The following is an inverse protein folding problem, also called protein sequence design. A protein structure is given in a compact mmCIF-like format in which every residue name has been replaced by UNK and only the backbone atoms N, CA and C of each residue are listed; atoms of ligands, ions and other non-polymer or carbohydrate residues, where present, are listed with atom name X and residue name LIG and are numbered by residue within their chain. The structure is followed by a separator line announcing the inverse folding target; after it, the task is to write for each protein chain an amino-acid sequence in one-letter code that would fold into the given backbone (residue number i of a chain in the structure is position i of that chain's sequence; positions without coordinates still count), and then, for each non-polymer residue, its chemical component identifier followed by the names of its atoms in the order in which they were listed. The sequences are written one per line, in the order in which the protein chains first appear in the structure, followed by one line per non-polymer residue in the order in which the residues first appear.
data_IF_647915325017
#
_entry.id   IF_647915325017
#
_cell.length_a   1.000
_cell.length_b   1.000
_cell.length_c   1.000
_cell.angle_alpha   90.00
_cell.angle_beta   90.00
_cell.angle_gamma   90.00
#
_symmetry.space_group_name_H-M   'P 1'
#
loop_
_entity.id
_entity.type
_entity.pdbx_description
1 polymer ?
#
# COMPACT_ATOMS: atom_id res chain seq x y z
N UNK A 1 -6.58 4.12 22.10
CA UNK A 1 -7.35 4.71 20.97
C UNK A 1 -6.26 5.31 20.36
N UNK A 2 -6.35 5.13 18.93
CA UNK A 2 -6.00 5.56 17.81
C UNK A 2 -6.07 7.61 17.87
N UNK A 3 -5.13 8.73 18.15
CA UNK A 3 -5.59 9.74 18.38
C UNK A 3 -6.13 10.51 16.98
N UNK A 4 -7.29 11.25 17.30
CA UNK A 4 -7.85 11.96 15.97
C UNK A 4 -7.02 12.49 14.63
N UNK A 5 -5.18 12.81 15.57
CA UNK A 5 -4.60 13.44 14.64
C UNK A 5 -3.32 12.43 14.49
N UNK A 6 -3.09 11.55 14.83
CA UNK A 6 -2.13 10.70 14.66
C UNK A 6 -1.61 10.05 13.17
N UNK A 7 -3.04 9.57 12.15
CA UNK A 7 -2.49 9.28 11.01
C UNK A 7 -1.53 10.56 10.84
N UNK A 8 -2.08 11.76 10.22
CA UNK A 8 -1.40 12.71 9.66
C UNK A 8 0.62 12.46 9.93
N UNK A 9 0.24 12.86 11.49
CA UNK A 9 1.51 12.98 12.33
C UNK A 9 2.19 11.60 11.83
N UNK A 10 2.18 10.76 12.12
CA UNK A 10 2.93 9.13 12.02
C UNK A 10 3.62 9.79 10.47
N UNK A 11 2.10 9.78 8.72
CA UNK A 11 2.81 9.82 7.63
C UNK A 11 4.08 10.75 7.81
N UNK A 12 4.12 12.33 8.37
CA UNK A 12 5.03 13.14 8.41
C UNK A 12 6.20 12.81 9.32
N UNK A 13 6.13 12.13 10.09
CA UNK A 13 7.21 11.49 11.04
C UNK A 13 8.43 10.62 10.22
N UNK A 14 7.94 9.59 9.48
CA UNK A 14 8.94 8.90 8.97
C UNK A 14 9.33 9.07 7.67
N UNK A 15 9.10 10.78 6.90
CA UNK A 15 9.52 11.20 5.97
C UNK A 15 11.24 11.25 6.10
N UNK A 16 12.01 11.31 5.18
CA UNK A 16 13.59 11.67 5.11
C UNK A 16 13.88 12.49 3.87
N UNK A 17 14.51 12.19 3.11
CA UNK A 17 14.37 12.88 1.60
C UNK A 17 12.90 13.16 0.83
N UNK A 18 11.99 12.73 1.29
CA UNK A 18 10.80 13.26 1.32
C UNK A 18 9.84 14.67 0.96
N UNK A 19 9.89 14.99 -0.45
CA UNK A 19 9.29 16.84 -0.12
C UNK A 19 8.11 16.55 0.19
N UNK A 20 7.53 15.57 0.57
CA UNK A 20 5.62 15.45 0.71
C UNK A 20 5.72 14.29 1.48
N UNK A 21 4.48 14.32 2.93
CA UNK A 21 4.47 13.15 3.49
C UNK A 21 2.98 12.44 2.59
N UNK A 22 2.98 11.32 2.64
CA UNK A 22 2.11 10.38 1.68
C UNK A 22 1.19 9.42 2.32
N UNK A 23 -0.25 9.62 1.89
CA UNK A 23 -1.12 9.11 2.72
C UNK A 23 -2.01 8.49 1.69
N UNK A 24 -3.05 7.78 1.64
CA UNK A 24 -4.26 7.03 1.13
C UNK A 24 -5.22 6.66 1.77
N UNK A 25 -6.68 6.41 1.46
CA UNK A 25 -8.06 6.07 2.21
C UNK A 25 -8.54 5.62 1.35
N UNK A 26 -9.46 4.64 1.19
CA UNK A 26 -10.42 3.86 1.12
C UNK A 26 -11.55 3.68 1.43
N UNK A 27 -12.58 4.04 1.64
CA UNK A 27 -13.67 3.33 2.57
C UNK A 27 -14.54 2.26 1.74
N UNK A 28 -15.09 1.22 1.93
CA UNK A 28 -15.05 0.17 1.34
C UNK A 28 -16.69 -0.65 2.41
N UNK A 29 -17.74 -1.33 1.35
CA UNK A 29 -18.68 -1.94 2.07
C UNK A 29 -18.17 -3.29 2.05
N UNK A 30 -18.16 -4.09 2.72
CA UNK A 30 -17.88 -5.56 2.76
C UNK A 30 -19.14 -6.23 4.02
N UNK A 31 -19.57 -7.26 3.46
CA UNK A 31 -20.42 -7.77 3.82
C UNK A 31 -21.69 -6.64 4.97
N UNK A 32 -22.04 -5.57 4.17
CA UNK A 32 -23.32 -4.57 4.89
C UNK A 32 -22.36 -3.87 5.88
N UNK A 33 -20.58 -4.16 6.35
CA UNK A 33 -20.19 -3.60 7.61
C UNK A 33 -19.34 -2.54 6.52
N UNK A 34 -19.23 -0.80 7.44
CA UNK A 34 -18.31 0.19 6.62
C UNK A 34 -17.04 -0.46 7.35
N UNK A 35 -15.98 -0.48 6.03
CA UNK A 35 -14.55 -0.36 6.47
C UNK A 35 -13.81 0.38 6.04
N UNK A 36 -12.26 0.52 6.88
CA UNK A 36 -11.68 1.80 6.35
C UNK A 36 -10.27 0.93 6.17
N UNK A 37 -9.80 1.48 5.26
CA UNK A 37 -8.38 1.05 4.49
C UNK A 37 -7.40 2.40 4.11
N UNK A 38 -6.52 2.41 5.43
CA UNK A 38 -5.53 3.76 4.71
C UNK A 38 -4.65 3.22 4.94
N UNK A 39 -3.78 4.20 3.83
CA UNK A 39 -1.93 3.73 3.94
C UNK A 39 -1.44 4.82 4.48
N UNK A 40 0.25 4.80 4.54
CA UNK A 40 0.81 5.92 4.48
C UNK A 40 2.23 5.44 3.65
N UNK A 41 3.04 5.88 3.33
CA UNK A 41 4.00 5.35 2.79
C UNK A 41 5.68 6.60 3.01
N UNK A 42 6.55 6.18 3.06
CA UNK A 42 7.95 7.25 2.85
C UNK A 42 8.91 5.90 1.69
N UNK A 43 9.31 7.06 0.94
CA UNK A 43 10.43 6.74 -0.15
C UNK A 43 10.53 7.97 -1.63
N UNK A 44 11.54 8.23 -1.97
CA UNK A 44 12.07 9.24 -2.43
C UNK A 44 13.16 8.93 -3.61
N UNK A 45 13.89 8.29 -3.37
CA UNK A 45 15.39 7.84 -3.67
C UNK A 45 15.64 6.20 -3.19
N UNK A 46 16.62 5.65 -3.70
CA UNK A 46 16.79 4.21 -3.92
C UNK A 46 15.09 2.91 -4.13
N UNK A 47 14.57 3.40 -5.00
CA UNK A 47 13.15 2.61 -5.99
C UNK A 47 13.61 1.89 -6.78
N UNK A 48 13.45 0.80 -6.64
CA UNK A 48 13.38 -0.20 -7.49
C UNK A 48 12.85 -1.35 -7.27
N UNK A 49 12.09 -2.11 -8.01
CA UNK A 49 11.48 -3.22 -7.98
C UNK A 49 12.71 -4.55 -6.99
N UNK A 50 10.97 -4.99 -5.91
CA UNK A 50 11.57 -6.39 -4.81
C UNK A 50 11.69 -5.81 -3.93
N UNK A 51 11.14 -4.54 -3.49
CA UNK A 51 11.32 -4.02 -2.53
C UNK A 51 12.44 -2.92 -2.00
N UNK A 52 12.59 -2.01 -2.72
CA UNK A 52 13.54 -0.79 -1.93
C UNK A 52 13.14 0.26 -1.44
N UNK A 53 13.98 1.25 -0.88
CA UNK A 53 13.47 2.48 0.51
C UNK A 53 12.65 2.66 1.10
N UNK A 54 11.25 1.48 0.83
CA UNK A 54 10.31 1.97 1.09
C UNK A 54 9.76 1.74 2.36
N UNK A 55 9.01 2.59 3.25
CA UNK A 55 8.23 2.04 4.39
C UNK A 55 6.79 2.02 3.92
N UNK A 56 5.96 1.47 4.21
CA UNK A 56 4.75 1.71 4.00
C UNK A 56 3.86 0.49 4.36
N UNK A 57 3.08 1.21 5.35
CA UNK A 57 2.47 0.83 6.73
C UNK A 57 0.60 0.78 5.88
N UNK A 58 -0.21 -0.53 6.23
CA UNK A 58 -1.41 -0.42 5.49
C UNK A 58 -2.37 -0.27 7.01
N UNK A 59 -3.51 0.59 6.89
CA UNK A 59 -4.01 -0.09 8.13
C UNK A 59 -5.93 -0.39 7.87
N UNK A 60 -5.89 -1.61 8.60
CA UNK A 60 -7.49 -1.10 8.73
C UNK A 60 -8.63 -1.06 9.38
N UNK A 61 -9.60 -1.40 9.49
CA UNK A 61 -10.52 -1.65 11.07
C UNK A 61 -11.40 -3.43 10.82
N UNK A 62 -11.16 -3.71 9.15
CA UNK A 62 -11.75 -4.83 8.64
C UNK A 62 -11.37 -6.21 10.21
N UNK A 63 -11.93 -7.11 10.35
CA UNK A 63 -11.84 -8.65 10.37
C UNK A 63 -11.12 -9.27 9.37
N UNK A 64 -10.22 -9.10 9.81
CA UNK A 64 -9.54 -10.48 9.15
C UNK A 64 -8.72 -11.69 9.24
N UNK A 65 -8.88 -12.69 9.34
CA UNK A 65 -7.53 -13.80 9.22
C UNK A 65 -6.14 -13.36 8.80
N UNK A 66 -4.89 -13.64 9.59
CA UNK A 66 -3.76 -13.29 9.42
C UNK A 66 -3.38 -14.33 8.23
N UNK A 67 -3.82 -15.24 8.02
CA UNK A 67 -3.51 -16.12 6.70
C UNK A 67 -4.08 -14.99 5.20
N UNK A 68 -5.25 -14.10 5.27
CA UNK A 68 -6.11 -13.85 4.41
C UNK A 68 -5.01 -12.37 4.19
N UNK A 69 -4.48 -11.46 5.43
CA UNK A 69 -3.73 -10.47 5.24
C UNK A 69 -2.60 -10.95 4.75
N UNK A 70 -1.49 -11.63 4.83
CA UNK A 70 -0.55 -12.19 4.15
C UNK A 70 -0.15 -12.49 2.49
N UNK A 71 -1.43 -12.94 2.63
CA UNK A 71 -1.84 -13.45 1.23
C UNK A 71 -2.51 -11.87 0.06
N UNK A 72 -3.39 -11.23 0.56
CA UNK A 72 -3.54 -9.62 0.15
C UNK A 72 -2.35 -8.97 0.29
N UNK A 73 -1.99 -9.05 1.39
CA UNK A 73 -0.47 -7.96 0.97
C UNK A 73 0.49 -8.31 -0.11
N UNK A 74 0.82 -9.33 -0.07
CA UNK A 74 1.31 -10.18 -1.00
C UNK A 74 1.24 -9.96 -2.48
N UNK A 75 0.04 -10.15 -2.65
CA UNK A 75 -0.78 -9.52 -3.89
C UNK A 75 -0.59 -8.41 -4.25
N UNK A 76 -0.62 -7.29 -3.30
CA UNK A 76 -1.24 -5.90 -3.44
C UNK A 76 0.20 -5.51 -3.84
N UNK A 77 1.62 -5.45 -2.97
CA UNK A 77 2.87 -5.15 -2.96
C UNK A 77 3.34 -5.60 -4.52
N UNK A 78 3.20 -7.23 -5.25
CA UNK A 78 3.59 -7.39 -6.23
C UNK A 78 3.15 -6.83 -7.54
N UNK A 79 1.44 -6.30 -7.37
CA UNK A 79 0.83 -5.23 -8.35
C UNK A 79 1.24 -3.93 -8.46
N UNK A 80 1.76 -3.61 -6.87
CA UNK A 80 1.98 -2.06 -7.07
C UNK A 80 3.32 -1.61 -6.66
N UNK A 81 3.54 -1.63 -5.18
CA UNK A 81 5.38 -1.47 -5.14
C UNK A 81 6.10 -2.06 -5.92
N UNK A 82 5.72 -3.13 -5.89
CA UNK A 82 7.69 -4.17 -6.93
C UNK A 82 7.10 -3.32 -8.44
N UNK A 83 6.42 -2.86 -8.74
CA UNK A 83 5.79 -2.23 -10.12
C UNK A 83 6.65 -1.08 -10.63
N UNK A 84 6.85 -0.48 -8.96
CA UNK A 84 7.92 1.18 -9.43
C UNK A 84 9.02 0.97 -9.03
N UNK A 85 9.86 1.86 -10.00
CA UNK A 85 11.61 2.24 -9.81
C UNK A 85 11.35 4.03 -9.76
N UNK A 86 12.84 4.75 -9.44
CA UNK A 86 12.79 5.97 -9.48
C UNK A 86 14.47 6.02 -10.06
N UNK A 87 15.28 5.44 -9.66
CA UNK A 87 17.00 5.64 -9.82
C UNK A 87 17.10 4.01 -9.89
N UNK A 88 16.62 2.93 -9.87
CA UNK A 88 17.22 1.28 -10.12
C UNK A 88 17.80 1.15 -8.81
N UNK A 89 17.91 1.71 -8.02
CA UNK A 89 18.99 1.02 -5.96
C UNK A 89 18.38 0.52 -5.00
N UNK A 90 18.16 -0.76 -5.16
CA UNK A 90 17.58 -1.39 -4.31
C UNK A 90 18.14 -0.98 -2.96
N UNK A 91 16.91 -0.94 -1.78
CA UNK A 91 18.00 -0.64 -0.36
C UNK A 91 17.62 -1.72 0.72
N UNK A 92 18.39 -1.78 1.51
CA UNK A 92 18.45 -3.07 2.58
C UNK A 92 17.61 -2.91 3.42
N UNK A 93 16.21 -1.85 3.72
CA UNK A 93 15.57 -1.79 4.54
C UNK A 93 14.41 -1.47 4.32
N UNK A 94 13.86 -2.59 3.48
CA UNK A 94 12.67 -2.36 3.68
C UNK A 94 11.10 -2.60 3.58
N UNK A 95 10.53 -2.71 4.02
CA UNK A 95 9.02 -2.75 5.01
C UNK A 95 7.23 -2.40 4.13
N UNK A 96 6.88 -3.43 4.29
CA UNK A 96 5.36 -3.40 4.14
C UNK A 96 4.67 -3.81 4.72
N UNK A 97 3.78 -3.04 5.65
CA UNK A 97 3.24 -3.68 6.58
C UNK A 97 1.68 -3.96 6.56
N UNK A 98 1.03 -4.89 6.58
CA UNK A 98 -0.58 -4.46 6.84
C UNK A 98 -1.45 -5.13 7.95
N UNK A 99 -2.04 -4.04 8.74
CA UNK A 99 -2.39 -4.22 10.23
C UNK A 99 -4.12 -4.40 10.24
N UNK A 100 -4.09 -4.88 10.50
CA UNK A 100 -6.17 -5.29 10.90
C UNK A 100 -6.47 -5.17 12.34
N UNK A 101 -7.48 -4.21 12.50
CA UNK A 101 -8.16 -4.38 14.12
C UNK A 101 -9.25 -5.04 14.74
N UNK A 102 -9.73 -5.47 13.36
CA UNK A 102 -10.89 -5.87 13.56
C UNK A 102 -12.22 -5.25 14.23
N UNK A 103 -11.98 -3.51 14.48
CA UNK A 103 -13.11 -2.76 15.02
C UNK A 103 -14.19 -2.76 14.25
N UNK A 104 -14.37 -2.69 12.58
CA UNK A 104 -15.40 -2.82 11.85
C UNK A 104 -16.54 -3.28 12.28
N UNK A 105 -16.55 -4.80 13.13
CA UNK A 105 -17.49 -5.48 13.66
C UNK A 105 -17.96 -6.46 12.12
N UNK A 106 -17.56 -6.38 11.00
CA UNK A 106 -17.66 -7.55 10.32
C UNK A 106 -17.53 -8.86 10.48
N UNK A 107 -17.99 -9.96 10.05
CA UNK A 107 -17.64 -11.71 10.05
C UNK A 107 -16.06 -11.33 9.69
N UNK A 108 -15.36 -12.67 10.04
CA UNK A 108 -13.92 -12.72 9.42
C UNK A 108 -13.92 -13.07 7.99
N UNK A 109 -12.92 -11.91 6.91
CA UNK A 109 -12.96 -12.25 5.83
C UNK A 109 -12.54 -13.81 5.67
N UNK A 110 -13.58 -14.37 4.54
CA UNK A 110 -12.85 -16.02 4.41
C UNK A 110 -11.91 -15.56 3.09
N UNK A 111 -11.32 -16.64 3.23
CA UNK A 111 -9.87 -17.20 1.81
C UNK A 111 -10.69 -17.39 0.53
N UNK A 112 -10.32 -16.42 -0.34
CA UNK A 112 -10.96 -16.72 -1.64
C UNK A 112 -12.87 -16.47 -2.10
N UNK A 113 -13.51 -15.54 -0.57
CA UNK A 113 -14.81 -15.12 -0.89
C UNK A 113 -14.88 -13.96 -2.02
N UNK A 114 -16.11 -13.25 -2.21
CA UNK A 114 -16.19 -12.22 -2.51
C UNK A 114 -15.43 -10.90 -1.80
N UNK A 115 -15.64 -11.04 -0.78
CA UNK A 115 -15.19 -10.15 0.40
C UNK A 115 -13.69 -9.99 0.17
N UNK A 116 -13.27 -10.94 0.46
CA UNK A 116 -11.71 -11.19 0.40
C UNK A 116 -10.93 -10.47 -1.13
N UNK A 117 -11.77 -10.57 -2.39
CA UNK A 117 -11.40 -10.01 -3.23
C UNK A 117 -11.68 -8.57 -3.24
N UNK A 118 -12.62 -8.23 -3.15
CA UNK A 118 -12.99 -6.50 -2.27
C UNK A 118 -12.72 -6.11 -1.43
N UNK A 119 -12.11 -6.92 -0.54
CA UNK A 119 -10.58 -6.11 0.22
C UNK A 119 -9.05 -5.81 -0.37
N UNK A 120 -8.79 -6.81 -1.07
CA UNK A 120 -7.47 -6.64 -1.61
C UNK A 120 -7.80 -5.79 -2.95
N UNK A 121 -8.37 -5.88 -3.46
CA UNK A 121 -8.53 -4.71 -4.44
C UNK A 121 -8.42 -3.07 -3.36
N UNK A 122 -9.12 -3.02 -2.49
CA UNK A 122 -9.08 -1.69 -1.51
C UNK A 122 -7.86 -1.27 -1.41
N UNK A 123 -6.77 -2.50 -0.97
CA UNK A 123 -5.73 -2.52 -0.30
C UNK A 123 -5.09 -2.48 -1.77
N UNK A 124 -4.88 -2.60 -2.95
CA UNK A 124 -4.18 -2.17 -3.93
C UNK A 124 -4.49 -1.34 -3.86
N UNK A 125 -5.61 -0.65 -4.15
CA UNK A 125 -5.87 0.89 -4.68
C UNK A 125 -5.25 1.77 -3.61
N UNK A 126 -4.64 1.57 -2.24
CA UNK A 126 -4.70 2.58 -1.64
C UNK A 126 -2.72 2.22 -1.49
N UNK A 127 -1.96 1.35 -2.32
CA UNK A 127 -0.94 0.97 -2.17
C UNK A 127 -0.46 1.77 -3.59
N UNK A 128 -1.26 1.56 -4.41
CA UNK A 128 -1.26 1.66 -5.95
C UNK A 128 -0.89 3.22 -6.05
N UNK A 129 -1.91 4.21 -4.95
CA UNK A 129 -1.70 5.45 -4.47
C UNK A 129 -0.47 6.01 -4.22
N UNK A 130 -0.01 4.99 -3.27
CA UNK A 130 0.88 5.24 -2.26
C UNK A 130 2.74 5.32 -3.49
N UNK A 131 2.15 4.21 -4.43
CA UNK A 131 3.35 3.91 -5.48
C UNK A 131 3.57 4.99 -6.44
N UNK A 132 2.42 5.69 -6.96
CA UNK A 132 2.80 6.85 -7.61
C UNK A 132 3.28 8.00 -7.31
N UNK A 133 2.68 8.50 -5.56
CA UNK A 133 3.09 8.96 -4.88
C UNK A 133 4.51 8.98 -5.00
N UNK A 134 5.34 7.80 -4.52
CA UNK A 134 6.66 7.66 -4.42
C UNK A 134 7.27 8.26 -5.74
N UNK A 135 6.51 7.09 -7.38
CA UNK A 135 7.03 7.96 -8.49
C UNK A 135 7.60 9.30 -8.32
N UNK A 136 6.13 10.05 -8.17
CA UNK A 136 5.82 11.68 -8.41
C UNK A 136 6.62 11.99 -7.33
N UNK A 137 7.62 11.67 -6.06
CA UNK A 137 8.03 12.34 -5.43
C UNK A 137 9.92 12.25 -5.95
N UNK A 138 9.74 11.46 -6.53
CA UNK A 138 11.19 10.82 -7.16
C UNK A 138 12.33 11.82 -7.13
N UNK A 139 13.56 11.60 -6.35
CA UNK A 139 14.74 12.66 -6.19
C UNK A 139 14.83 13.42 -7.60
N UNK A 140 14.41 14.54 -7.83
CA UNK A 140 15.36 15.61 -9.18
C UNK A 140 13.93 15.32 -10.21
N UNK A 141 13.18 14.35 -9.66
CA UNK A 141 11.69 14.44 -10.82
C UNK A 141 11.12 15.29 -10.98
N UNK A 142 10.54 15.71 -12.49
CA UNK A 142 9.59 16.52 -12.44
C UNK A 142 8.53 16.00 -13.20
N UNK A 143 8.09 14.47 -13.71
CA UNK A 143 7.28 14.05 -14.64
C UNK A 143 7.21 12.63 -14.09
N UNK A 144 5.88 12.23 -14.06
CA UNK A 144 5.97 10.65 -13.76
C UNK A 144 5.71 9.44 -15.15
N UNK A 145 6.50 8.78 -15.40
CA UNK A 145 6.30 8.12 -16.30
C UNK A 145 5.60 6.68 -16.57
N UNK A 146 4.76 6.27 -17.50
CA UNK A 146 3.94 5.00 -17.34
C UNK A 146 3.94 4.23 -18.33
N UNK A 147 4.52 2.92 -18.12
CA UNK A 147 4.73 1.68 -19.17
C UNK A 147 3.93 0.71 -18.95
N UNK A 148 2.77 0.60 -20.11
CA UNK A 148 2.23 -0.15 -20.49
C UNK A 148 2.56 -1.28 -21.13
N UNK A 149 3.17 -2.38 -20.84
CA UNK A 149 3.71 -3.67 -21.54
C UNK A 149 2.07 -4.69 -21.66
N UNK A 150 1.92 -4.54 -23.37
CA UNK A 150 0.93 -5.77 -24.05
C UNK A 150 1.70 -6.97 -24.79
N UNK A 151 1.25 -8.04 -25.09
CA UNK A 151 1.47 -8.98 -25.71
C UNK A 151 2.48 -10.02 -25.68
N UNK A 152 3.56 -9.66 -24.02
CA UNK A 152 4.14 -10.23 -23.78
C UNK A 152 3.77 -12.23 -23.39
N UNK A 153 5.18 -12.87 -23.10
CA UNK A 153 4.80 -14.18 -23.14
C UNK A 153 4.01 -14.80 -21.62
N UNK A 154 4.16 -13.98 -21.08
CA UNK A 154 3.92 -13.77 -19.46
C UNK A 154 4.16 -12.78 -18.51
N UNK A 155 3.29 -12.43 -18.18
CA UNK A 155 3.92 -10.90 -17.28
C UNK A 155 4.46 -11.08 -16.49
N UNK A 156 5.54 -12.25 -15.85
CA UNK A 156 6.92 -11.80 -14.82
C UNK A 156 6.89 -13.39 -13.86
#
# INVERSE_FOLDING_TARGET
ALAPAGFPHAAEAITTTDAFPKTALRRIVLGGSRIIVAALGKGAGMIAPDLATLLVFVLTDAAVPARVLRATLGEAVGATLNAITVDGDMSTNDTALLLASGAAGNSPITAGSRQHAGFTRAVTEVLDEIARLVVLDGEGGTRLVEVHVRGARSDG
#
